data_IF_636707283028
#
_entry.id   IF_636707283028
#
_cell.length_a   1.000
_cell.length_b   1.000
_cell.length_c   1.000
_cell.angle_alpha   90.00
_cell.angle_beta   90.00
_cell.angle_gamma   90.00
#
_symmetry.space_group_name_H-M   'P 1'
#
loop_
_entity.id
_entity.type
_entity.pdbx_description
1 polymer ?
#
# COMPACT_ATOMS: atom_id res chain seq x y z
N UNK A 1 -3.25 45.38 -41.12
CA UNK A 1 -4.92 44.89 -39.91
C UNK A 1 -4.26 45.16 -38.22
N UNK A 2 -4.97 46.45 -37.95
CA UNK A 2 -4.53 47.05 -36.53
C UNK A 2 -5.48 45.86 -35.84
N UNK A 3 -4.91 45.11 -34.18
CA UNK A 3 -6.13 44.36 -33.73
C UNK A 3 -6.46 45.18 -32.84
N UNK A 4 -7.95 45.30 -32.37
CA UNK A 4 -8.34 46.22 -31.11
C UNK A 4 -7.64 45.80 -29.73
N UNK A 5 -7.36 46.70 -28.82
CA UNK A 5 -7.38 46.69 -27.46
C UNK A 5 -7.73 45.55 -26.47
N UNK A 6 -9.25 45.63 -27.23
CA UNK A 6 -9.82 44.74 -25.95
C UNK A 6 -10.04 43.31 -27.08
N UNK A 7 -9.99 42.95 -28.47
CA UNK A 7 -9.74 41.72 -29.14
C UNK A 7 -8.60 40.68 -28.32
N UNK A 8 -7.06 41.85 -27.74
CA UNK A 8 -5.83 41.35 -27.02
C UNK A 8 -6.12 41.00 -26.12
N UNK A 9 -6.73 42.07 -24.82
CA UNK A 9 -7.14 41.85 -23.62
C UNK A 9 -7.73 40.38 -23.43
N UNK A 10 -9.36 40.56 -24.31
CA UNK A 10 -9.89 39.43 -24.09
C UNK A 10 -9.11 38.19 -24.53
N UNK A 11 -7.82 37.79 -25.36
CA UNK A 11 -7.40 36.67 -25.79
C UNK A 11 -6.30 36.34 -24.61
N UNK A 12 -6.03 37.45 -24.23
CA UNK A 12 -4.94 37.09 -23.06
C UNK A 12 -5.39 36.51 -21.71
N UNK A 13 -6.72 37.13 -21.35
CA UNK A 13 -7.71 36.55 -20.24
C UNK A 13 -8.09 35.31 -20.69
N UNK A 14 -8.35 34.77 -22.05
CA UNK A 14 -8.90 33.28 -22.60
C UNK A 14 -7.53 32.60 -22.24
N UNK A 15 -6.10 32.77 -22.27
CA UNK A 15 -4.96 31.84 -22.42
C UNK A 15 -4.61 31.46 -20.67
N UNK A 16 -5.15 32.78 -19.96
CA UNK A 16 -4.75 32.66 -18.55
C UNK A 16 -5.66 31.46 -17.77
N UNK A 17 -6.88 31.78 -18.49
CA UNK A 17 -7.92 30.66 -17.64
C UNK A 17 -7.59 28.99 -18.03
N UNK A 18 -7.08 29.13 -19.76
CA UNK A 18 -7.10 27.96 -20.03
C UNK A 18 -5.81 26.88 -19.77
N UNK A 19 -4.80 27.91 -19.43
CA UNK A 19 -3.60 27.45 -18.79
C UNK A 19 -3.73 27.31 -17.41
N UNK A 20 -4.78 27.94 -16.79
CA UNK A 20 -4.97 27.55 -14.97
C UNK A 20 -6.25 26.33 -15.73
N UNK A 21 -6.50 26.10 -16.06
CA UNK A 21 -7.73 24.84 -16.38
C UNK A 21 -6.76 23.69 -16.88
N UNK A 22 -5.43 23.41 -17.99
CA UNK A 22 -5.06 22.45 -17.81
C UNK A 22 -3.91 22.26 -17.12
N UNK A 23 -3.00 23.01 -16.28
CA UNK A 23 -2.35 22.69 -14.53
C UNK A 23 -3.00 22.24 -13.25
N UNK A 24 -4.41 22.76 -13.76
CA UNK A 24 -5.32 22.07 -12.78
C UNK A 24 -5.74 20.58 -13.13
N UNK A 25 -5.77 20.15 -14.37
CA UNK A 25 -6.52 19.14 -14.28
C UNK A 25 -5.27 18.16 -14.50
N UNK A 26 -3.77 18.61 -14.70
CA UNK A 26 -2.39 17.69 -15.01
C UNK A 26 -2.36 17.56 -13.45
N UNK A 27 -2.53 18.34 -12.41
CA UNK A 27 -2.16 18.10 -11.32
C UNK A 27 -3.14 16.97 -10.86
N UNK A 28 -4.32 17.30 -10.78
CA UNK A 28 -5.40 16.53 -10.68
C UNK A 28 -5.46 14.66 -11.09
N UNK A 29 -4.73 14.80 -12.75
CA UNK A 29 -4.24 13.78 -13.31
C UNK A 29 -2.90 12.77 -12.36
N UNK A 30 -2.20 13.66 -11.80
CA UNK A 30 -0.52 13.13 -11.26
C UNK A 30 -1.56 12.69 -9.89
N UNK A 31 -2.53 13.57 -8.73
CA UNK A 31 -3.41 12.73 -7.57
C UNK A 31 -3.42 11.61 -7.67
N UNK A 32 -4.73 11.46 -9.25
CA UNK A 32 -5.60 10.27 -8.82
C UNK A 32 -4.86 8.73 -9.31
N UNK A 33 -3.44 9.56 -10.19
CA UNK A 33 -2.98 8.16 -10.76
C UNK A 33 -1.86 7.54 -9.99
N UNK A 34 -1.14 8.21 -9.19
CA UNK A 34 0.13 8.13 -8.59
C UNK A 34 0.10 8.67 -7.20
N UNK A 35 -0.87 9.80 -6.59
CA UNK A 35 -0.39 9.78 -5.05
C UNK A 35 -1.55 8.95 -4.54
N UNK A 36 -2.84 8.90 -4.78
CA UNK A 36 -4.25 8.38 -4.34
C UNK A 36 -3.59 6.52 -3.70
N UNK A 37 -3.13 6.19 -5.18
CA UNK A 37 -2.88 4.73 -5.32
C UNK A 37 -1.98 4.36 -4.58
N UNK A 38 -0.69 5.26 -4.04
CA UNK A 38 0.40 5.06 -3.25
C UNK A 38 0.10 5.04 -1.82
N UNK A 39 -0.85 6.33 -1.68
CA UNK A 39 -1.26 6.59 -0.17
C UNK A 39 -2.33 5.23 0.51
N UNK A 40 -3.11 4.38 -0.48
CA UNK A 40 -3.89 3.57 -0.38
C UNK A 40 -3.48 1.89 -0.03
N UNK A 41 -2.31 1.50 -0.55
CA UNK A 41 -1.10 0.89 -0.58
C UNK A 41 -0.33 1.30 0.86
N UNK A 42 -0.23 2.06 1.03
CA UNK A 42 0.70 2.35 2.56
C UNK A 42 -0.02 2.24 3.41
N UNK A 43 -1.80 2.43 3.34
CA UNK A 43 -2.87 2.19 4.41
C UNK A 43 -2.78 0.88 4.60
N UNK A 44 -2.99 -0.11 3.79
CA UNK A 44 -2.72 -1.64 3.48
C UNK A 44 -2.01 -1.61 4.53
N UNK A 45 -0.41 -1.69 4.26
CA UNK A 45 0.54 -1.57 4.86
C UNK A 45 0.36 -1.49 6.29
N UNK A 46 -0.03 -0.42 6.96
CA UNK A 46 -0.68 -0.15 8.12
C UNK A 46 -1.45 -0.91 8.60
N UNK A 47 -2.52 -1.29 7.76
CA UNK A 47 -3.14 -2.77 8.51
C UNK A 47 -2.84 -3.70 8.68
N UNK A 48 -2.29 -4.32 7.75
CA UNK A 48 -1.23 -5.32 8.19
C UNK A 48 -0.29 -5.26 9.84
N UNK A 49 -0.21 -4.25 9.82
CA UNK A 49 1.26 -3.87 10.98
C UNK A 49 0.24 -3.58 11.89
N UNK A 50 -1.30 -3.60 12.11
CA UNK A 50 -2.30 -2.90 13.06
C UNK A 50 -2.57 -4.79 13.30
N UNK A 51 -2.67 -5.21 12.46
CA UNK A 51 -3.63 -6.58 12.58
C UNK A 51 -2.01 -7.70 13.43
N UNK A 52 -1.27 -7.76 12.89
CA UNK A 52 0.25 -8.46 13.29
C UNK A 52 0.38 -7.54 15.12
N UNK A 53 0.42 -6.68 15.12
CA UNK A 53 0.73 -5.96 16.46
C UNK A 53 -0.46 -6.19 17.69
N UNK A 54 -1.50 -6.37 16.88
CA UNK A 54 -2.66 -6.02 17.54
C UNK A 54 -2.87 -7.87 17.83
N UNK A 55 -2.94 -9.05 17.61
CA UNK A 55 -2.90 -10.05 17.90
C UNK A 55 -1.61 -11.19 17.89
N UNK A 56 -0.22 -10.46 18.50
CA UNK A 56 0.83 -10.98 18.40
C UNK A 56 0.85 -11.73 19.35
N UNK A 57 0.15 -11.72 20.66
CA UNK A 57 0.08 -13.00 21.65
C UNK A 57 -1.02 -14.20 20.85
N UNK A 58 -2.06 -13.66 20.09
CA UNK A 58 -2.40 -15.13 20.07
C UNK A 58 -1.55 -15.65 18.57
N UNK A 59 -1.35 -14.89 18.19
CA UNK A 59 -0.50 -15.55 16.46
C UNK A 59 1.39 -16.18 17.42
N UNK A 60 1.20 -15.84 18.39
CA UNK A 60 2.53 -16.32 19.03
C UNK A 60 1.97 -18.05 19.68
N UNK A 61 0.29 -18.12 19.82
CA UNK A 61 -0.17 -19.13 20.45
C UNK A 61 -0.81 -20.35 20.09
N UNK A 62 -0.31 -21.21 18.98
CA UNK A 62 -0.87 -21.73 17.88
C UNK A 62 -2.24 -22.57 18.71
N UNK A 63 -2.61 -22.61 20.03
CA UNK A 63 -3.59 -22.97 20.62
C UNK A 63 -4.29 -22.03 21.44
N UNK A 64 -4.28 -21.07 20.66
CA UNK A 64 -5.30 -19.92 20.80
C UNK A 64 -6.56 -19.89 20.28
N UNK A 65 -7.75 -20.31 21.38
CA UNK A 65 -9.13 -19.82 21.06
C UNK A 65 -9.78 -18.72 20.24
N UNK A 66 -10.97 -18.99 19.42
CA UNK A 66 -11.47 -18.00 19.22
C UNK A 66 -10.31 -17.18 17.74
N UNK A 67 -9.67 -17.65 17.03
CA UNK A 67 -8.67 -17.71 15.56
C UNK A 67 -9.44 -17.41 14.43
N UNK A 68 -10.25 -17.88 14.37
CA UNK A 68 -11.63 -17.98 12.93
C UNK A 68 -10.67 -16.43 12.32
N UNK A 69 -11.47 -15.36 13.07
CA UNK A 69 -11.69 -13.88 13.20
C UNK A 69 -10.13 -13.60 12.17
N UNK A 70 -9.45 -13.67 12.82
CA UNK A 70 -7.49 -13.73 12.73
C UNK A 70 -7.50 -13.92 11.79
N UNK A 71 -7.73 -15.80 11.10
CA UNK A 71 -7.20 -16.39 10.35
C UNK A 71 -8.07 -15.83 8.93
N UNK A 72 -9.13 -15.22 8.76
CA UNK A 72 -10.14 -14.71 7.76
C UNK A 72 -9.30 -13.09 6.97
N UNK A 73 -9.24 -12.59 8.51
CA UNK A 73 -8.33 -11.34 8.36
C UNK A 73 -6.59 -10.91 7.57
N UNK A 74 -6.03 -12.30 8.07
CA UNK A 74 -4.83 -12.27 7.44
C UNK A 74 -4.93 -12.98 6.13
N UNK A 75 -5.84 -13.80 5.64
CA UNK A 75 -5.79 -14.29 4.23
C UNK A 75 -6.38 -13.34 3.59
N UNK A 76 -7.20 -12.14 3.86
CA UNK A 76 -7.68 -11.10 3.51
C UNK A 76 -6.82 -9.90 3.37
N UNK A 77 -6.19 -9.90 4.31
CA UNK A 77 -4.76 -8.88 4.27
C UNK A 77 -3.58 -9.04 3.06
N UNK A 78 -3.81 -10.37 2.82
CA UNK A 78 -2.98 -10.61 2.00
C UNK A 78 -3.08 -10.88 0.56
N UNK A 79 -4.70 -11.06 0.48
CA UNK A 79 -5.52 -10.99 -1.32
C UNK A 79 -5.24 -9.06 -1.12
N UNK A 80 -5.43 -8.53 -0.19
CA UNK A 80 -5.39 -6.54 -0.11
C UNK A 80 -4.06 -6.40 -0.87
N UNK A 81 -3.52 -7.20 -0.04
CA UNK A 81 -1.90 -6.34 -0.21
C UNK A 81 -1.25 -6.91 -1.86
N UNK A 82 -1.68 -7.80 -1.96
CA UNK A 82 -1.93 -7.85 -3.63
C UNK A 82 -2.45 -7.59 -4.68
N UNK A 83 -3.03 -7.12 -4.34
CA UNK A 83 -4.46 -6.44 -5.11
C UNK A 83 -4.25 -4.68 -4.71
N UNK A 84 -3.71 -4.41 -3.95
CA UNK A 84 -3.38 -2.61 -3.96
C UNK A 84 -2.40 -2.86 -4.55
N UNK A 85 -1.10 -3.38 -4.30
CA UNK A 85 0.21 -3.62 -4.72
C UNK A 85 0.47 -3.73 -6.47
N UNK A 86 -0.66 -4.89 -7.03
CA UNK A 86 -0.74 -4.20 -7.97
C UNK A 86 -1.60 -3.34 -9.20
N UNK A 87 -2.38 -2.61 -8.52
CA UNK A 87 -2.83 -1.20 -8.93
C UNK A 87 -1.91 -0.19 -8.74
N UNK A 88 -0.69 0.09 -8.26
CA UNK A 88 0.50 0.82 -8.17
C UNK A 88 0.59 0.83 -9.78
N UNK A 89 0.93 2.17 -10.00
CA UNK A 89 1.46 2.52 -11.55
C UNK A 89 2.50 2.03 -11.67
N UNK A 90 3.75 1.26 -12.69
CA UNK A 90 4.79 0.99 -13.08
C UNK A 90 5.60 1.94 -12.55
N UNK A 91 5.75 3.06 -12.87
CA UNK A 91 7.06 3.96 -12.32
C UNK A 91 7.11 4.08 -11.21
N UNK A 92 6.23 3.92 -10.01
CA UNK A 92 6.26 4.35 -9.01
C UNK A 92 6.39 2.28 -8.20
N UNK A 93 6.49 1.69 -8.64
CA UNK A 93 6.98 0.55 -8.68
C UNK A 93 8.59 -0.01 -9.05
N UNK A 94 8.88 0.93 -9.57
CA UNK A 94 9.91 0.79 -10.18
C UNK A 94 11.59 2.24 -9.73
N UNK A 95 10.18 2.97 -8.86
CA UNK A 95 11.25 4.47 -8.58
C UNK A 95 12.10 3.85 -7.40
N UNK A 96 13.43 3.61 -7.72
CA UNK A 96 14.68 3.35 -6.47
C UNK A 96 15.29 4.51 -6.20
N UNK A 97 14.69 5.72 -6.35
CA UNK A 97 15.51 7.11 -6.48
C UNK A 97 16.29 7.15 -4.52
N UNK A 98 17.36 6.49 -4.67
CA UNK A 98 17.76 6.54 -2.78
C UNK A 98 17.44 6.11 -1.28
N UNK A 99 15.90 5.43 -2.12
CA UNK A 99 15.46 5.23 -0.85
C UNK A 99 13.94 4.13 -1.71
N UNK A 100 13.62 2.85 -1.20
CA UNK A 100 12.77 1.63 -1.69
C UNK A 100 11.66 2.13 -1.38
N UNK A 101 10.97 2.96 -1.57
CA UNK A 101 9.53 3.36 -0.86
C UNK A 101 8.16 2.58 -1.21
N UNK A 102 8.73 1.31 -2.12
CA UNK A 102 7.42 0.22 -2.14
C UNK A 102 8.55 -1.29 -2.09
N UNK A 103 7.96 -2.01 -1.17
CA UNK A 103 8.72 -3.30 -0.88
C UNK A 103 8.27 -3.76 -2.77
N UNK A 104 9.78 -4.71 -3.32
CA UNK A 104 9.57 -5.34 -4.59
C UNK A 104 8.92 -6.24 -4.42
N UNK A 105 8.33 -6.95 -5.82
CA UNK A 105 7.28 -7.47 -6.03
C UNK A 105 7.67 -8.80 -5.27
N UNK A 106 8.86 -9.39 -5.42
CA UNK A 106 9.00 -10.63 -4.84
C UNK A 106 8.70 -10.94 -3.64
N UNK A 107 8.99 -9.70 -2.32
CA UNK A 107 8.48 -9.29 -1.19
C UNK A 107 7.16 -9.46 -0.89
N UNK A 108 6.79 -8.65 -2.02
CA UNK A 108 4.93 -8.42 -2.15
C UNK A 108 4.46 -9.77 -1.99
N UNK A 109 5.09 -10.40 -2.62
CA UNK A 109 4.51 -12.01 -3.19
C UNK A 109 4.88 -12.87 -1.84
N UNK A 110 6.13 -12.80 -1.33
CA UNK A 110 6.76 -13.45 -0.24
C UNK A 110 5.96 -12.94 1.20
N UNK A 111 5.41 -11.78 1.19
CA UNK A 111 4.81 -11.60 2.37
C UNK A 111 3.50 -12.04 2.19
N UNK A 112 2.80 -11.98 1.37
CA UNK A 112 1.48 -12.31 1.16
C UNK A 112 1.07 -13.71 1.01
N UNK A 113 2.31 -14.69 0.62
CA UNK A 113 2.61 -16.01 0.91
C UNK A 113 2.65 -15.95 2.65
N UNK A 114 3.55 -15.78 3.18
CA UNK A 114 3.41 -15.61 4.23
C UNK A 114 2.29 -15.42 5.64
N UNK A 115 1.62 -14.15 4.82
CA UNK A 115 0.54 -14.14 5.61
C UNK A 115 -0.46 -15.55 5.53
N UNK A 116 -0.97 -15.86 4.18
CA UNK A 116 -1.64 -16.85 4.09
C UNK A 116 -0.65 -18.27 5.14
N UNK A 117 0.41 -18.44 5.19
CA UNK A 117 0.86 -19.30 5.22
C UNK A 117 0.77 -19.46 7.34
N UNK A 118 0.66 -18.16 7.66
CA UNK A 118 0.57 -18.05 9.80
C UNK A 118 -1.27 -18.30 9.77
N UNK A 119 -1.84 -17.98 8.70
CA UNK A 119 -3.11 -18.77 8.50
C UNK A 119 -3.68 -19.81 8.74
N UNK A 120 -2.94 -20.65 7.91
CA UNK A 120 -2.85 -21.93 7.66
C UNK A 120 -2.08 -23.21 8.83
N UNK A 121 -1.20 -22.26 9.33
CA UNK A 121 -0.57 -23.12 10.62
C UNK A 121 -1.89 -22.94 11.79
N UNK A 122 -2.47 -21.98 11.98
CA UNK A 122 -3.27 -21.87 13.17
C UNK A 122 -4.61 -22.60 12.45
N UNK A 123 -5.25 -22.60 11.29
CA UNK A 123 -6.59 -23.04 10.79
C UNK A 123 -6.54 -24.64 10.90
N UNK A 124 -4.69 -25.47 10.87
CA UNK A 124 -4.46 -26.82 10.92
C UNK A 124 -3.92 -26.81 12.51
N UNK A 125 -4.15 -25.95 13.28
CA UNK A 125 -3.43 -25.97 14.81
C UNK A 125 -2.45 -26.80 14.63
N UNK A 126 -1.28 -26.37 14.21
CA UNK A 126 0.14 -27.34 14.36
C UNK A 126 0.63 -25.98 15.11
N UNK A 127 1.78 -27.23 15.49
CA UNK A 127 2.57 -26.46 16.63
C UNK A 127 3.73 -25.75 15.87
N UNK A 128 3.73 -25.16 14.91
CA UNK A 128 4.97 -24.69 14.47
C UNK A 128 4.96 -23.01 14.99
N UNK A 129 5.67 -22.04 14.94
CA UNK A 129 6.45 -20.72 15.55
C UNK A 129 6.00 -20.01 14.16
N UNK A 130 5.08 -18.79 14.89
CA UNK A 130 4.79 -17.83 13.39
C UNK A 130 6.01 -16.99 13.66
N UNK A 131 6.48 -16.42 14.44
CA UNK A 131 7.50 -15.91 15.06
C UNK A 131 8.27 -15.11 14.11
N UNK A 132 8.86 -16.83 13.25
CA UNK A 132 9.83 -15.92 12.15
C UNK A 132 9.35 -14.91 10.73
N UNK A 133 8.12 -15.80 10.44
CA UNK A 133 7.45 -15.62 9.39
C UNK A 133 6.88 -13.60 9.77
N UNK A 134 6.23 -13.63 10.65
CA UNK A 134 6.02 -12.05 11.04
C UNK A 134 7.06 -11.37 10.91
N UNK A 135 8.65 -11.55 12.16
CA UNK A 135 9.54 -10.81 11.49
C UNK A 135 10.13 -10.72 10.26
N UNK A 136 9.92 -11.70 9.27
CA UNK A 136 10.23 -12.06 8.17
C UNK A 136 9.25 -10.23 7.03
N UNK A 137 8.08 -10.50 7.65
CA UNK A 137 7.16 -10.09 6.74
C UNK A 137 6.97 -8.40 7.23
N UNK A 138 7.77 -8.33 8.51
CA UNK A 138 7.55 -6.67 8.74
C UNK A 138 8.88 -6.14 7.68
N UNK A 139 10.48 -6.86 7.95
CA UNK A 139 11.73 -6.31 7.20
C UNK A 139 11.13 -6.45 5.92
N UNK A 140 10.37 -7.04 4.95
CA UNK A 140 10.16 -7.06 3.71
C UNK A 140 9.16 -6.08 3.46
N UNK A 141 8.32 -5.77 4.24
CA UNK A 141 7.10 -5.20 3.72
C UNK A 141 7.51 -3.18 4.54
N UNK A 142 8.96 -3.59 5.57
CA UNK A 142 9.81 -2.06 6.14
C UNK A 142 8.13 -1.57 7.06
N UNK A 143 8.01 -2.50 7.66
CA UNK A 143 6.90 -2.67 8.64
C UNK A 143 6.82 -2.74 9.93
N UNK A 144 6.22 -2.48 10.87
CA UNK A 144 6.55 -2.29 12.23
C UNK A 144 5.90 -3.89 12.55
N UNK A 145 6.09 -5.21 13.33
CA UNK A 145 5.72 -6.20 13.44
C UNK A 145 5.85 -6.34 14.52
N UNK A 146 6.61 -5.80 15.59
CA UNK A 146 7.07 -6.19 16.89
C UNK A 146 6.85 -4.71 18.22
N UNK A 147 7.11 -4.97 18.92
CA UNK A 147 6.89 -3.66 19.87
C UNK A 147 8.28 -3.30 19.92
N UNK A 148 9.25 -3.91 20.12
CA UNK A 148 10.62 -4.10 19.89
C UNK A 148 10.80 -3.00 19.11
N UNK A 149 11.69 -1.62 19.46
CA UNK A 149 12.51 -1.10 18.90
C UNK A 149 13.92 -1.66 17.91
#
# INVERSE_FOLDING_TARGET
>A
MVKFPGEVMSSSAAVTVITGVLVFVGGQLIVKSAIEPYIEFKKQLGKISNLLLANQAKLANPCAVEMSEIIHELKDAAAQLMSKHSALPFYIKKFHIGFRFVPSTPEIISSAQKLNLIASIHEGKSKESTYEHIAEIGRMLKIPTTYSL
#
